data_IF_353579776458
#
_entry.id   IF_353579776458
#
_cell.length_a   1.000
_cell.length_b   1.000
_cell.length_c   1.000
_cell.angle_alpha   90.00
_cell.angle_beta   90.00
_cell.angle_gamma   90.00
#
_symmetry.space_group_name_H-M   'P 1'
#
loop_
_entity.id
_entity.type
_entity.pdbx_description
1 polymer ?
#
# COMPACT_ATOMS: atom_id res chain seq x y z
N UNK A 1 2.76 -2.42 52.34
CA UNK A 1 3.74 -2.67 52.40
C UNK A 1 3.87 -4.14 51.41
N UNK A 2 4.31 -4.12 50.31
CA UNK A 2 4.89 -5.24 49.40
C UNK A 2 3.24 -5.69 48.12
N UNK A 3 3.44 -5.00 46.92
CA UNK A 3 2.73 -5.52 45.74
C UNK A 3 2.58 -4.69 45.03
N UNK A 4 3.36 -4.26 44.43
CA UNK A 4 3.34 -2.87 43.60
C UNK A 4 4.85 -2.87 42.22
N UNK A 5 4.85 -3.70 41.65
CA UNK A 5 6.68 -3.79 41.42
C UNK A 5 6.94 -4.77 40.75
N UNK A 6 5.99 -5.09 39.77
CA UNK A 6 6.55 -6.13 38.62
C UNK A 6 5.55 -5.61 37.26
N UNK A 7 5.47 -5.44 37.03
CA UNK A 7 4.74 -4.93 35.11
C UNK A 7 5.46 -3.93 34.24
N UNK A 8 6.44 -3.35 34.50
CA UNK A 8 7.16 -2.56 33.54
C UNK A 8 8.92 -3.21 33.55
N UNK A 9 8.88 -4.50 33.07
CA UNK A 9 9.89 -5.32 32.21
C UNK A 9 9.67 -5.81 31.51
N UNK A 10 9.37 -5.59 30.55
CA UNK A 10 9.14 -6.85 28.95
C UNK A 10 9.03 -5.42 27.97
N UNK A 11 9.91 -4.56 27.65
CA UNK A 11 10.08 -3.66 26.15
C UNK A 11 11.35 -3.57 25.75
N UNK A 12 11.95 -4.81 25.71
CA UNK A 12 12.85 -4.96 24.94
C UNK A 12 12.80 -4.59 23.30
N UNK A 13 13.66 -3.94 23.16
CA UNK A 13 13.57 -3.20 21.26
C UNK A 13 14.25 -4.10 20.51
N UNK A 14 13.25 -4.89 19.38
CA UNK A 14 13.55 -5.98 18.49
C UNK A 14 14.71 -5.27 17.79
N UNK A 15 15.83 -5.76 17.83
CA UNK A 15 17.08 -5.69 17.13
C UNK A 15 16.80 -6.44 16.12
N UNK A 16 17.17 -5.71 14.32
CA UNK A 16 16.76 -5.79 13.44
C UNK A 16 18.10 -7.12 12.60
N UNK A 17 17.97 -8.66 13.16
CA UNK A 17 19.30 -9.03 12.85
C UNK A 17 18.44 -9.76 11.54
N UNK A 18 18.79 -9.07 10.30
CA UNK A 18 18.38 -10.02 9.25
C UNK A 18 19.47 -10.75 8.80
N UNK A 19 18.98 -12.34 9.46
CA UNK A 19 19.55 -13.59 9.05
C UNK A 19 19.79 -13.95 8.25
N UNK A 20 20.87 -14.34 7.58
CA UNK A 20 21.20 -14.61 6.63
C UNK A 20 20.49 -16.42 6.60
N UNK A 21 19.82 -16.60 5.66
CA UNK A 21 19.21 -18.11 5.59
C UNK A 21 20.00 -18.77 4.52
N UNK A 22 21.39 -19.06 4.77
CA UNK A 22 21.64 -19.91 3.94
C UNK A 22 20.89 -21.38 4.03
N UNK A 23 19.66 -21.31 2.87
CA UNK A 23 19.37 -22.83 3.07
C UNK A 23 19.25 -23.10 1.42
N UNK A 24 20.40 -23.70 1.36
CA UNK A 24 20.43 -24.43 -0.40
C UNK A 24 20.11 -26.26 -0.47
N UNK A 25 18.47 -25.73 -0.19
CA UNK A 25 18.12 -27.02 -0.10
C UNK A 25 16.75 -26.93 -1.00
N UNK A 26 17.31 -27.14 -2.16
CA UNK A 26 16.09 -28.04 -3.11
C UNK A 26 14.70 -27.79 -2.75
N UNK A 27 13.88 -27.00 -3.14
CA UNK A 27 12.77 -26.93 -3.71
C UNK A 27 12.56 -26.36 -5.35
N UNK A 28 12.38 -27.39 -6.12
CA UNK A 28 11.93 -27.08 -7.41
C UNK A 28 11.02 -26.40 -7.67
N UNK A 29 11.66 -24.52 -7.83
CA UNK A 29 10.53 -23.56 -7.80
C UNK A 29 9.81 -24.12 -9.74
N UNK A 30 8.79 -24.85 -9.16
CA UNK A 30 7.50 -24.60 -10.36
C UNK A 30 7.36 -23.27 -10.31
N UNK A 31 8.08 -22.85 -11.61
CA UNK A 31 7.92 -21.28 -12.17
C UNK A 31 6.55 -21.47 -12.38
N UNK A 32 5.80 -20.12 -11.60
CA UNK A 32 4.30 -19.92 -12.23
C UNK A 32 4.37 -19.65 -13.43
N UNK A 33 4.04 -20.66 -14.15
CA UNK A 33 3.64 -20.36 -15.95
C UNK A 33 2.55 -19.92 -16.31
N UNK A 34 1.92 -19.08 -15.95
CA UNK A 34 1.30 -17.90 -16.70
C UNK A 34 1.06 -18.11 -17.56
N UNK A 35 0.61 -18.83 -18.49
CA UNK A 35 0.44 -18.27 -20.17
C UNK A 35 -0.74 -17.19 -20.20
N UNK A 36 -0.55 -15.75 -20.87
CA UNK A 36 -1.37 -15.26 -21.59
C UNK A 36 -2.70 -15.51 -22.13
N UNK A 37 -4.21 -16.23 -21.82
CA UNK A 37 -5.15 -16.24 -22.48
C UNK A 37 -5.03 -15.44 -23.45
N UNK A 38 -4.83 -15.60 -24.95
CA UNK A 38 -5.30 -15.21 -26.32
C UNK A 38 -6.78 -15.13 -26.12
N UNK A 39 -7.48 -13.80 -25.77
CA UNK A 39 -8.67 -13.84 -25.83
C UNK A 39 -9.22 -13.65 -27.47
N UNK A 40 -9.91 -14.64 -27.94
CA UNK A 40 -10.06 -15.30 -29.36
C UNK A 40 -11.50 -14.23 -29.41
N UNK A 41 -11.18 -12.56 -30.90
CA UNK A 41 -12.24 -11.90 -30.45
C UNK A 41 -12.78 -12.39 -31.74
N UNK A 42 -14.73 -12.72 -30.92
CA UNK A 42 -15.51 -12.57 -31.99
C UNK A 42 -15.82 -11.46 -32.96
N UNK A 43 -15.32 -11.30 -33.43
CA UNK A 43 -15.72 -10.82 -34.71
C UNK A 43 -17.51 -10.64 -35.10
N UNK A 44 -18.06 -9.38 -34.67
CA UNK A 44 -19.18 -8.59 -34.80
C UNK A 44 -19.07 -7.51 -35.89
N UNK A 45 -19.74 -7.18 -36.30
CA UNK A 45 -20.47 -6.20 -37.63
C UNK A 45 -20.46 -5.03 -37.10
N UNK A 46 -19.93 -3.75 -37.69
CA UNK A 46 -19.48 -2.52 -37.29
C UNK A 46 -21.22 -1.71 -37.66
N UNK A 47 -20.97 -1.20 -36.26
CA UNK A 47 -22.42 -0.66 -36.06
C UNK A 47 -21.74 1.05 -36.72
N UNK A 48 -22.33 2.14 -37.25
CA UNK A 48 -22.03 3.27 -37.64
C UNK A 48 -22.13 4.15 -36.61
N UNK A 49 -21.04 4.85 -35.77
CA UNK A 49 -21.59 5.64 -34.51
C UNK A 49 -19.91 6.38 -33.94
N UNK A 50 -18.99 5.60 -33.85
CA UNK A 50 -17.91 5.09 -32.79
C UNK A 50 -16.91 6.12 -33.08
N UNK A 51 -16.73 7.30 -33.79
CA UNK A 51 -15.80 8.07 -34.40
C UNK A 51 -14.90 9.29 -32.94
N UNK A 52 -15.64 9.95 -32.64
CA UNK A 52 -14.94 10.80 -31.79
C UNK A 52 -14.35 10.22 -30.46
N UNK A 53 -14.72 9.70 -29.85
CA UNK A 53 -14.12 8.55 -28.61
C UNK A 53 -12.76 7.92 -29.00
N UNK A 54 -12.62 7.29 -30.22
CA UNK A 54 -11.70 5.97 -30.93
C UNK A 54 -11.01 7.53 -30.89
N UNK A 55 -10.97 8.72 -31.15
CA UNK A 55 -9.44 9.31 -31.63
C UNK A 55 -9.21 9.76 -30.54
N UNK A 56 -9.54 10.10 -29.19
CA UNK A 56 -9.24 10.10 -27.47
C UNK A 56 -7.92 9.29 -27.39
N UNK A 57 -8.43 8.10 -27.19
CA UNK A 57 -8.48 6.72 -26.65
C UNK A 57 -6.71 6.29 -28.03
N UNK A 58 -7.11 6.44 -29.03
CA UNK A 58 -6.14 6.35 -29.97
C UNK A 58 -4.62 7.49 -30.06
N UNK A 59 -5.10 8.61 -29.65
CA UNK A 59 -4.05 9.70 -29.39
C UNK A 59 -3.50 9.32 -27.98
N UNK A 60 -4.19 8.83 -26.80
CA UNK A 60 -3.02 8.36 -25.54
C UNK A 60 -2.39 7.04 -25.94
N UNK A 61 -3.03 6.00 -26.87
CA UNK A 61 -2.05 4.87 -26.62
C UNK A 61 -0.86 5.36 -27.95
N UNK A 62 -0.93 5.79 -28.93
CA UNK A 62 -0.07 6.34 -29.57
C UNK A 62 1.51 7.11 -29.20
N UNK A 63 1.21 8.02 -27.90
CA UNK A 63 1.75 8.35 -27.53
C UNK A 63 2.85 7.96 -27.07
N UNK A 64 2.42 6.84 -25.87
CA UNK A 64 3.01 6.02 -24.78
C UNK A 64 3.86 4.44 -25.62
N UNK A 65 2.98 4.00 -26.66
CA UNK A 65 3.63 3.33 -28.54
C UNK A 65 4.70 3.50 -28.51
N UNK A 66 4.59 5.49 -29.03
CA UNK A 66 5.84 5.63 -29.61
C UNK A 66 7.30 5.77 -28.43
N UNK A 67 6.90 6.20 -27.50
CA UNK A 67 7.37 6.36 -26.75
C UNK A 67 8.82 4.87 -26.03
N UNK A 68 7.74 3.77 -25.80
CA UNK A 68 8.59 2.71 -25.68
C UNK A 68 9.07 2.28 -26.89
N UNK A 69 9.02 2.23 -28.07
CA UNK A 69 9.34 1.98 -28.94
C UNK A 69 10.56 2.61 -29.34
N UNK A 70 11.00 3.82 -29.37
CA UNK A 70 11.96 4.56 -28.75
C UNK A 70 13.06 4.33 -27.91
N UNK A 71 12.06 4.29 -26.83
CA UNK A 71 12.99 3.09 -25.59
C UNK A 71 14.00 1.86 -26.09
N UNK A 72 13.01 0.85 -26.59
CA UNK A 72 13.21 -0.50 -27.30
C UNK A 72 14.53 -0.02 -28.69
N UNK A 73 14.54 0.74 -29.31
CA UNK A 73 15.62 1.18 -30.64
C UNK A 73 16.48 1.73 -29.85
N UNK A 74 16.72 2.77 -28.59
CA UNK A 74 17.91 2.72 -27.72
C UNK A 74 18.78 1.65 -27.61
N UNK A 75 17.70 0.91 -26.46
CA UNK A 75 18.48 -0.34 -25.73
C UNK A 75 19.01 -1.27 -26.83
N UNK A 76 18.15 -1.23 -27.67
CA UNK A 76 18.67 -2.01 -28.86
C UNK A 76 20.37 -1.70 -29.83
N UNK A 77 20.50 -0.69 -30.00
CA UNK A 77 21.92 -0.57 -29.92
C UNK A 77 23.29 -0.23 -29.50
N UNK A 78 22.90 -1.24 -27.83
CA UNK A 78 23.90 -1.32 -26.76
C UNK A 78 24.47 -2.50 -27.61
N UNK A 79 25.50 -3.54 -27.53
CA UNK A 79 26.20 -4.22 -27.61
C UNK A 79 25.69 -5.11 -26.55
N UNK A 80 25.95 -6.31 -26.46
CA UNK A 80 25.41 -7.71 -25.81
C UNK A 80 27.31 -7.72 -25.36
N UNK A 81 27.44 -8.40 -23.89
CA UNK A 81 28.49 -8.49 -23.33
C UNK A 81 28.87 -10.10 -23.51
N UNK A 82 30.38 -10.17 -23.63
CA UNK A 82 30.73 -11.40 -23.41
C UNK A 82 31.18 -11.81 -22.48
N UNK A 83 30.86 -13.17 -22.04
CA UNK A 83 31.53 -14.07 -20.74
C UNK A 83 32.61 -12.84 -19.94
N UNK A 84 33.83 -13.00 -20.87
CA UNK A 84 34.98 -12.45 -20.25
C UNK A 84 34.53 -10.97 -19.96
N UNK A 85 34.03 -10.54 -20.59
CA UNK A 85 33.80 -8.96 -20.05
C UNK A 85 32.84 -8.79 -19.34
N UNK A 86 31.63 -9.65 -18.78
CA UNK A 86 31.43 -10.09 -17.91
C UNK A 86 31.80 -10.34 -16.37
N UNK A 87 33.23 -10.97 -16.50
CA UNK A 87 34.00 -11.25 -15.06
C UNK A 87 34.76 -10.34 -14.80
N UNK A 88 35.61 -9.33 -16.12
CA UNK A 88 36.08 -8.16 -15.93
C UNK A 88 34.85 -6.97 -15.71
N UNK A 89 34.08 -6.87 -15.90
CA UNK A 89 32.94 -5.56 -15.31
C UNK A 89 33.21 -6.02 -13.90
N UNK A 90 32.30 -7.67 -13.07
CA UNK A 90 31.98 -8.12 -12.27
C UNK A 90 33.05 -7.62 -11.01
N UNK A 91 34.41 -7.61 -11.86
CA UNK A 91 35.71 -7.54 -11.00
C UNK A 91 35.83 -5.59 -10.28
N UNK A 92 35.24 -5.02 -11.48
CA UNK A 92 35.39 -3.18 -11.12
C UNK A 92 34.06 -3.00 -9.92
N UNK A 93 33.61 -3.87 -10.62
CA UNK A 93 31.84 -3.68 -9.72
C UNK A 93 32.32 -3.83 -8.12
N UNK A 94 32.97 -5.25 -7.99
CA UNK A 94 33.43 -5.46 -6.37
C UNK A 94 34.20 -4.72 -6.03
N UNK A 95 35.16 -4.40 -6.73
CA UNK A 95 36.23 -3.12 -6.41
C UNK A 95 35.62 -1.89 -5.65
N UNK A 96 34.79 -1.25 -6.70
CA UNK A 96 33.75 0.14 -6.40
C UNK A 96 32.81 -0.62 -4.93
N UNK A 97 31.97 -1.37 -4.60
CA UNK A 97 31.40 -1.70 -3.50
C UNK A 97 32.37 -1.71 -2.41
N UNK A 98 33.86 -2.16 -2.34
CA UNK A 98 34.81 -2.02 -1.26
C UNK A 98 35.29 -0.33 -1.10
N UNK A 99 35.40 0.33 -2.31
CA UNK A 99 35.25 1.79 -2.04
C UNK A 99 34.15 2.27 -0.98
N UNK A 100 32.60 2.11 -1.64
CA UNK A 100 31.31 2.50 -1.32
C UNK A 100 31.47 1.93 0.35
N UNK A 101 31.88 0.79 0.76
CA UNK A 101 32.20 -0.19 2.24
C UNK A 101 32.26 1.14 2.88
N UNK A 102 34.17 1.51 2.66
CA UNK A 102 34.65 2.19 3.07
C UNK A 102 34.19 3.48 3.64
N UNK A 103 33.17 4.29 2.60
CA UNK A 103 32.91 5.40 2.82
C UNK A 103 32.16 5.23 3.80
N UNK A 104 31.05 4.44 3.72
CA UNK A 104 30.01 4.15 4.82
C UNK A 104 30.52 4.21 5.97
N UNK A 105 31.47 3.43 6.50
CA UNK A 105 32.37 3.32 7.86
C UNK A 105 33.19 4.41 8.55
N UNK A 106 33.17 5.37 6.84
CA UNK A 106 34.00 7.09 7.35
C UNK A 106 33.05 7.86 7.52
N UNK A 107 31.96 7.84 6.88
CA UNK A 107 30.42 8.21 7.55
C UNK A 107 30.26 8.36 8.70
N UNK A 108 30.06 6.87 9.26
CA UNK A 108 29.71 6.38 10.37
C UNK A 108 30.59 7.10 11.28
N UNK A 109 31.96 6.83 11.58
CA UNK A 109 33.27 7.72 12.21
C UNK A 109 33.09 9.33 12.89
N UNK A 110 33.22 9.67 11.61
CA UNK A 110 33.08 11.21 11.48
C UNK A 110 32.12 12.17 11.60
N UNK A 111 30.80 11.15 12.11
CA UNK A 111 29.08 11.63 11.65
C UNK A 111 28.85 13.19 10.87
N UNK A 112 29.32 12.61 9.47
CA UNK A 112 29.21 13.95 8.77
C UNK A 112 29.88 12.93 7.29
N UNK A 113 29.74 13.50 5.96
CA UNK A 113 30.19 12.70 4.88
C UNK A 113 31.51 13.13 4.32
N UNK A 114 32.39 12.55 4.85
CA UNK A 114 34.02 12.40 4.17
C UNK A 114 34.01 12.79 2.77
N UNK A 115 35.02 13.61 2.89
CA UNK A 115 35.58 14.27 1.75
C UNK A 115 36.32 13.60 0.60
N UNK A 116 36.51 13.81 -0.45
CA UNK A 116 37.09 13.12 -1.73
C UNK A 116 38.77 12.64 -1.12
N UNK A 117 39.56 13.62 -0.03
CA UNK A 117 40.79 13.50 0.32
C UNK A 117 40.84 12.76 1.50
N UNK A 118 39.91 12.75 2.14
CA UNK A 118 39.57 11.76 3.49
C UNK A 118 39.52 10.13 3.38
N UNK A 119 38.14 10.03 2.67
CA UNK A 119 38.01 8.91 1.44
C UNK A 119 39.89 8.51 1.02
N UNK A 120 40.49 9.34 0.15
CA UNK A 120 41.49 8.33 -0.59
C UNK A 120 42.33 8.22 0.31
N UNK A 121 42.73 9.38 1.82
CA UNK A 121 43.92 8.63 2.58
C UNK A 121 43.60 7.15 3.32
N UNK A 122 42.15 7.21 3.47
CA UNK A 122 41.61 5.85 4.08
C UNK A 122 41.67 4.37 3.35
N UNK A 123 41.85 4.63 2.44
CA UNK A 123 42.28 3.78 1.32
C UNK A 123 43.90 3.83 1.05
N UNK A 124 44.61 4.91 1.87
CA UNK A 124 45.83 4.41 1.57
C UNK A 124 46.63 5.18 -0.20
N UNK A 125 45.74 5.71 -0.94
CA UNK A 125 46.11 6.12 -2.40
C UNK A 125 46.13 7.28 -2.67
N UNK A 126 46.91 7.47 -3.45
CA UNK A 126 46.70 9.16 -4.29
C UNK A 126 45.33 9.85 -4.79
N UNK A 127 45.00 10.66 -4.34
CA UNK A 127 43.46 11.27 -4.57
C UNK A 127 43.03 11.18 -6.19
N UNK A 128 44.21 11.61 -6.86
CA UNK A 128 44.22 11.34 -8.74
C UNK A 128 43.74 9.74 -9.07
N UNK A 129 44.83 8.91 -8.46
CA UNK A 129 44.33 7.80 -8.33
C UNK A 129 42.79 7.36 -8.03
N UNK A 130 42.45 7.59 -6.68
CA UNK A 130 41.60 7.11 -6.47
C UNK A 130 40.52 7.77 -7.19
N UNK A 131 40.01 8.74 -7.46
CA UNK A 131 39.54 9.39 -8.64
C UNK A 131 38.93 8.34 -9.64
N UNK A 132 40.03 8.21 -10.14
CA UNK A 132 39.79 6.92 -11.62
C UNK A 132 39.77 5.77 -10.95
N UNK A 133 39.84 5.14 -10.19
CA UNK A 133 39.67 4.07 -9.44
C UNK A 133 37.58 3.92 -9.69
N UNK A 134 37.21 5.26 -8.70
CA UNK A 134 36.11 5.19 -8.77
C UNK A 134 35.20 5.84 -10.05
N UNK A 135 35.75 5.83 -10.45
CA UNK A 135 35.22 6.33 -12.29
C UNK A 135 34.95 5.26 -12.44
N UNK A 136 35.93 4.17 -12.91
CA UNK A 136 35.86 2.92 -13.53
C UNK A 136 34.72 2.44 -13.23
N UNK A 137 34.89 2.15 -12.24
CA UNK A 137 34.11 1.03 -11.14
C UNK A 137 32.71 2.07 -11.61
N UNK A 138 32.17 2.75 -11.05
CA UNK A 138 30.87 3.20 -11.72
C UNK A 138 30.67 3.11 -12.91
N UNK A 139 31.78 3.80 -13.90
CA UNK A 139 31.39 3.10 -15.80
C UNK A 139 30.96 1.80 -15.68
N UNK A 140 31.85 0.65 -15.64
CA UNK A 140 31.49 -0.54 -15.41
C UNK A 140 30.18 -1.11 -14.86
N UNK A 141 29.53 -0.73 -13.64
CA UNK A 141 28.27 -0.92 -13.35
C UNK A 141 27.35 -0.25 -14.20
N UNK A 142 27.17 0.75 -14.97
CA UNK A 142 26.37 1.20 -15.72
C UNK A 142 26.54 0.86 -17.03
N UNK A 143 27.43 0.38 -17.68
CA UNK A 143 28.08 -0.65 -19.02
C UNK A 143 27.53 -1.80 -19.02
N UNK A 144 27.23 -2.54 -17.65
CA UNK A 144 26.99 -4.11 -16.98
C UNK A 144 24.93 -4.29 -16.77
N UNK A 145 25.03 -2.99 -16.37
CA UNK A 145 23.16 -2.72 -16.59
C UNK A 145 22.72 -2.36 -17.78
N UNK A 146 23.18 -1.07 -18.33
CA UNK A 146 22.86 -1.03 -19.98
C UNK A 146 22.95 -1.89 -20.69
N UNK A 147 23.63 -2.89 -20.99
CA UNK A 147 24.11 -4.20 -21.97
C UNK A 147 22.75 -5.33 -21.80
N UNK A 148 22.11 -5.41 -20.57
CA UNK A 148 21.54 -6.09 -20.07
C UNK A 148 19.82 -5.38 -19.88
N UNK A 149 19.40 -4.51 -20.26
CA UNK A 149 18.24 -3.70 -20.54
C UNK A 149 17.02 -4.54 -20.95
N UNK A 150 17.81 -5.14 -22.36
CA UNK A 150 17.04 -6.19 -23.56
C UNK A 150 16.54 -7.36 -22.30
N UNK A 151 17.36 -7.90 -21.42
CA UNK A 151 16.96 -8.79 -20.80
C UNK A 151 15.85 -8.82 -19.35
N UNK A 152 15.91 -7.70 -18.75
CA UNK A 152 14.64 -6.70 -18.20
C UNK A 152 13.20 -6.36 -18.66
N UNK A 153 13.31 -6.15 -20.54
CA UNK A 153 12.16 -6.27 -21.23
C UNK A 153 11.47 -7.36 -21.72
N UNK A 154 12.20 -8.58 -21.90
CA UNK A 154 12.10 -9.99 -21.93
C UNK A 154 11.11 -10.57 -20.86
N UNK A 155 12.00 -10.10 -19.93
CA UNK A 155 11.06 -10.70 -18.47
C UNK A 155 10.06 -10.10 -18.15
N UNK A 156 10.04 -8.58 -17.90
CA UNK A 156 8.60 -7.60 -18.00
C UNK A 156 8.14 -8.04 -18.86
N UNK A 157 7.57 -8.00 -19.88
CA UNK A 157 6.70 -8.32 -20.80
C UNK A 157 5.74 -9.86 -20.44
N UNK A 158 6.39 -10.80 -19.53
CA UNK A 158 5.21 -11.58 -18.78
C UNK A 158 4.57 -11.25 -18.00
N UNK A 159 4.98 -10.10 -16.99
CA UNK A 159 4.25 -9.13 -16.48
C UNK A 159 3.26 -8.07 -17.07
N UNK A 160 2.96 -7.77 -17.91
CA UNK A 160 2.18 -7.22 -18.05
C UNK A 160 0.32 -7.28 -18.20
N UNK A 161 -0.54 -6.54 -18.29
CA UNK A 161 -1.40 -6.19 -17.63
C UNK A 161 -1.47 -6.77 -16.15
N UNK A 162 -1.06 -7.14 -15.54
CA UNK A 162 -1.18 -6.58 -13.73
C UNK A 162 -1.47 -5.78 -13.17
N UNK A 163 -1.77 -4.54 -14.04
CA UNK A 163 -2.16 -3.34 -12.97
C UNK A 163 -1.36 -2.17 -12.46
N UNK A 164 0.41 -2.48 -13.49
CA UNK A 164 1.38 -1.74 -13.58
C UNK A 164 1.54 -1.15 -15.16
N UNK A 165 1.92 -0.49 -15.49
CA UNK A 165 2.32 -0.03 -16.69
C UNK A 165 3.59 -0.64 -17.56
N UNK A 166 3.65 -0.72 -18.82
CA UNK A 166 5.19 -1.64 -19.08
C UNK A 166 5.90 -1.15 -18.85
N UNK A 167 6.20 0.51 -18.65
CA UNK A 167 7.18 1.37 -18.88
C UNK A 167 7.50 1.24 -17.03
N UNK A 168 6.74 1.33 -16.35
CA UNK A 168 6.59 0.86 -14.56
C UNK A 168 7.34 -0.26 -14.44
N UNK A 169 7.06 -1.32 -14.96
CA UNK A 169 7.66 -2.74 -14.76
C UNK A 169 8.86 -2.85 -15.19
N UNK A 170 9.42 -2.20 -16.30
CA UNK A 170 10.92 -2.21 -16.98
C UNK A 170 11.73 -1.21 -15.90
N UNK A 171 11.17 -0.25 -15.27
CA UNK A 171 11.88 0.33 -14.16
C UNK A 171 12.37 -0.17 -13.21
N UNK A 172 11.12 -0.92 -12.61
CA UNK A 172 11.60 -1.61 -10.97
C UNK A 172 12.23 -2.93 -11.55
N UNK A 173 11.99 -3.67 -12.85
CA UNK A 173 12.75 -4.45 -13.28
C UNK A 173 14.53 -4.29 -13.33
N UNK A 174 14.45 -3.05 -13.82
CA UNK A 174 15.87 -2.16 -13.87
C UNK A 174 16.57 -1.91 -12.80
N UNK A 175 16.01 -1.66 -11.46
CA UNK A 175 16.79 -1.20 -10.13
C UNK A 175 16.84 -2.73 -9.57
N UNK A 176 15.89 -3.65 -10.38
CA UNK A 176 16.51 -5.17 -9.58
C UNK A 176 17.56 -5.48 -10.55
N UNK A 177 17.76 -5.33 -11.80
CA UNK A 177 19.00 -5.44 -12.49
C UNK A 177 20.16 -4.83 -11.71
N UNK A 178 20.34 -3.49 -11.25
CA UNK A 178 21.00 -3.12 -10.58
C UNK A 178 21.52 -3.30 -9.39
N UNK A 179 20.67 -4.27 -8.87
CA UNK A 179 20.92 -4.94 -7.43
C UNK A 179 21.64 -6.33 -7.56
N UNK A 180 21.03 -6.55 -8.73
CA UNK A 180 21.92 -7.94 -9.25
C UNK A 180 23.36 -7.68 -10.12
N UNK A 181 23.63 -6.54 -10.46
CA UNK A 181 24.78 -5.92 -10.66
C UNK A 181 25.50 -5.37 -9.28
N UNK A 182 25.38 -5.80 -8.33
CA UNK A 182 26.23 -4.95 -7.19
C UNK A 182 26.48 -6.36 -6.48
N UNK A 183 25.48 -7.56 -6.61
CA UNK A 183 25.47 -8.99 -6.01
C UNK A 183 26.34 -10.17 -6.21
N UNK A 184 26.41 -9.75 -7.47
CA UNK A 184 26.92 -10.76 -8.46
C UNK A 184 28.70 -11.35 -8.22
N UNK A 185 28.68 -12.42 -7.97
CA UNK A 185 29.93 -12.97 -7.91
C UNK A 185 29.97 -13.95 -9.19
N UNK A 186 31.10 -13.39 -9.48
CA UNK A 186 31.97 -13.53 -10.67
C UNK A 186 32.33 -14.88 -10.60
N UNK A 187 33.03 -15.66 -9.29
CA UNK A 187 34.18 -17.21 -9.08
C UNK A 187 33.07 -18.13 -9.25
N UNK A 188 31.56 -18.05 -8.98
CA UNK A 188 30.77 -18.98 -8.97
C UNK A 188 30.51 -19.73 -10.15
N UNK A 189 31.16 -18.60 -11.36
CA UNK A 189 31.12 -19.51 -12.65
C UNK A 189 29.96 -19.65 -13.15
N UNK A 190 28.87 -18.68 -13.12
CA UNK A 190 27.65 -18.89 -13.76
C UNK A 190 27.14 -17.34 -14.10
N UNK A 191 26.75 -17.64 -15.42
CA UNK A 191 26.67 -16.54 -16.49
C UNK A 191 25.97 -15.40 -15.65
N UNK A 192 26.16 -14.00 -15.69
CA UNK A 192 25.50 -13.14 -15.08
C UNK A 192 23.48 -13.17 -15.00
N UNK A 193 23.03 -13.18 -16.40
CA UNK A 193 21.88 -13.45 -16.87
C UNK A 193 21.11 -14.13 -16.09
N UNK A 194 21.67 -15.92 -15.70
CA UNK A 194 20.65 -16.83 -14.78
C UNK A 194 20.60 -15.89 -13.25
N UNK A 195 21.83 -15.18 -12.53
CA UNK A 195 22.01 -14.44 -11.68
C UNK A 195 20.78 -13.40 -11.22
N UNK A 196 20.92 -12.22 -12.70
CA UNK A 196 19.85 -11.32 -12.72
C UNK A 196 18.29 -11.81 -13.26
N UNK A 197 17.83 -12.26 -13.52
CA UNK A 197 16.48 -13.05 -13.69
C UNK A 197 16.41 -13.20 -12.60
N UNK A 198 16.69 -13.54 -11.42
CA UNK A 198 15.62 -13.88 -9.89
C UNK A 198 15.61 -12.52 -9.74
N UNK A 199 16.51 -11.46 -9.78
CA UNK A 199 16.81 -10.18 -8.95
C UNK A 199 15.70 -9.59 -9.77
N UNK A 200 15.44 -9.42 -10.87
CA UNK A 200 14.52 -8.76 -11.92
C UNK A 200 13.13 -9.08 -11.97
N UNK A 201 13.16 -10.32 -11.37
CA UNK A 201 11.40 -10.94 -10.89
C UNK A 201 10.96 -10.53 -10.03
N UNK A 202 12.03 -10.73 -9.29
CA UNK A 202 11.71 -10.52 -7.61
C UNK A 202 11.24 -8.49 -7.59
N UNK A 203 12.09 -7.97 -7.72
CA UNK A 203 11.81 -6.73 -8.27
C UNK A 203 10.51 -6.17 -8.83
N UNK A 204 9.80 -7.20 -10.11
CA UNK A 204 8.62 -6.52 -10.38
C UNK A 204 7.59 -7.09 -9.93
N UNK A 205 7.95 -8.40 -9.40
CA UNK A 205 7.00 -9.07 -7.97
C UNK A 205 6.48 -8.33 -7.24
N UNK A 206 7.49 -7.81 -6.91
CA UNK A 206 7.46 -7.21 -5.35
C UNK A 206 6.71 -5.48 -5.58
N UNK A 207 7.21 -5.28 -6.66
CA UNK A 207 6.24 -3.64 -7.40
C UNK A 207 5.14 -4.00 -7.76
N UNK A 208 4.27 -4.93 -8.29
CA UNK A 208 3.24 -5.17 -8.71
C UNK A 208 2.76 -5.33 -7.51
N UNK A 209 3.30 -6.21 -6.24
CA UNK A 209 2.19 -6.21 -5.15
C UNK A 209 2.21 -5.12 -4.27
N UNK A 210 3.06 -4.03 -4.49
CA UNK A 210 2.93 -2.72 -3.93
C UNK A 210 2.22 -1.52 -4.42
N UNK A 211 2.46 -1.43 -5.52
CA UNK A 211 1.76 -0.43 -6.47
C UNK A 211 1.06 -0.37 -7.54
N UNK A 212 0.42 -1.74 -7.69
CA UNK A 212 -0.55 -2.15 -8.81
C UNK A 212 -2.16 -1.84 -8.09
N UNK A 213 -2.40 -1.56 -6.69
CA UNK A 213 -3.51 -1.22 -6.50
C UNK A 213 -3.92 -0.02 -5.60
N UNK A 214 -4.78 0.98 -5.71
CA UNK A 214 -4.96 2.08 -5.65
C UNK A 214 -5.36 2.11 -3.87
N UNK A 215 -5.99 0.65 -3.11
CA UNK A 215 -6.13 0.59 -1.57
C UNK A 215 -4.76 -0.43 -1.64
N UNK A 216 -3.46 0.35 -1.02
CA UNK A 216 -2.40 -0.83 -1.35
C UNK A 216 -2.47 -2.24 0.33
N UNK A 217 -2.30 -2.90 -0.62
CA UNK A 217 -2.65 -4.79 -0.02
C UNK A 217 -1.46 -5.32 0.62
N UNK A 218 -0.97 -5.84 2.16
CA UNK A 218 -0.02 -6.37 2.26
C UNK A 218 0.72 -7.79 1.73
N UNK A 219 2.40 -7.78 1.12
CA UNK A 219 2.43 -8.84 0.34
C UNK A 219 1.93 -10.29 0.53
N UNK A 220 1.87 -10.87 1.52
CA UNK A 220 1.23 -12.10 1.98
C UNK A 220 -0.27 -12.26 1.65
N UNK A 221 -1.43 -10.92 2.17
CA UNK A 221 -2.35 -11.28 1.28
C UNK A 221 -2.31 -10.98 -0.36
N UNK A 222 -1.78 -10.40 -1.45
CA UNK A 222 -1.64 -10.53 -2.83
C UNK A 222 -0.98 -11.60 -3.13
N UNK A 223 -0.17 -12.31 -2.44
CA UNK A 223 0.60 -13.92 -2.55
C UNK A 223 -0.84 -15.19 -2.30
N UNK A 224 -1.58 -14.50 -1.06
CA UNK A 224 -2.79 -15.76 -0.76
C UNK A 224 -3.81 -15.56 -2.16
N UNK A 225 -4.42 -14.01 -2.76
CA UNK A 225 -4.56 -14.10 -3.57
C UNK A 225 -4.37 -14.72 -4.83
N UNK A 226 -3.49 -14.67 -4.99
CA UNK A 226 -2.78 -15.06 -6.37
C UNK A 226 -2.56 -16.64 -6.36
N UNK A 227 -2.65 -16.82 -5.11
CA UNK A 227 -2.73 -18.75 -4.92
C UNK A 227 -4.15 -19.08 -5.43
N UNK A 228 -4.96 -18.41 -4.83
CA UNK A 228 -6.69 -18.72 -4.55
C UNK A 228 -6.60 -18.84 -6.27
N UNK A 229 -6.19 -17.24 -6.91
CA UNK A 229 -6.76 -17.49 -8.08
C UNK A 229 -6.35 -18.58 -9.59
N UNK A 230 -5.07 -19.03 -8.68
CA UNK A 230 -4.30 -20.33 -9.48
C UNK A 230 -5.34 -21.44 -9.20
N UNK A 231 -5.50 -21.97 -7.72
CA UNK A 231 -6.13 -22.63 -7.22
C UNK A 231 -7.61 -23.21 -7.76
N UNK A 232 -8.31 -21.38 -7.99
CA UNK A 232 -9.93 -21.66 -8.60
C UNK A 232 -9.32 -22.00 -10.02
N UNK A 233 -8.45 -21.53 -10.74
CA UNK A 233 -7.96 -21.62 -12.36
C UNK A 233 -7.86 -23.54 -12.77
N UNK A 234 -7.41 -24.20 -12.05
CA UNK A 234 -7.07 -25.34 -11.74
C UNK A 234 -8.15 -26.65 -11.35
N UNK A 235 -9.03 -26.32 -10.27
CA UNK A 235 -10.42 -26.92 -10.29
C UNK A 235 -11.22 -26.61 -11.15
N UNK A 236 -11.57 -25.36 -11.52
CA UNK A 236 -12.29 -25.65 -12.64
C UNK A 236 -12.09 -26.12 -13.81
N UNK A 237 -10.82 -26.27 -14.24
CA UNK A 237 -10.15 -27.01 -15.49
C UNK A 237 -10.47 -28.56 -15.25
N UNK A 238 -10.01 -29.30 -13.99
CA UNK A 238 -10.23 -30.47 -12.87
C UNK A 238 -11.70 -30.74 -13.41
N UNK A 239 -12.65 -29.99 -13.10
CA UNK A 239 -13.89 -30.33 -12.71
C UNK A 239 -15.01 -29.64 -13.74
N UNK A 240 -14.61 -28.83 -14.55
CA UNK A 240 -14.81 -28.57 -15.83
C UNK A 240 -16.42 -27.83 -15.70
N UNK A 241 -16.20 -27.24 -14.37
CA UNK A 241 -17.30 -26.21 -13.81
C UNK A 241 -16.36 -25.20 -12.86
N UNK A 242 -17.04 -24.11 -12.32
CA UNK A 242 -16.74 -22.95 -11.20
C UNK A 242 -16.66 -24.21 -9.94
N UNK A 243 -15.40 -24.20 -9.41
CA UNK A 243 -15.67 -24.37 -7.65
C UNK A 243 -16.59 -23.58 -7.13
N UNK A 244 -16.70 -24.78 -5.72
CA UNK A 244 -17.96 -23.63 -4.64
C UNK A 244 -16.59 -23.18 -3.95
N UNK A 245 -17.08 -22.45 -2.59
CA UNK A 245 -15.54 -21.67 -1.96
C UNK A 245 -15.50 -22.69 -0.83
N UNK A 246 -16.55 -23.61 -0.09
CA UNK A 246 -15.81 -24.82 -0.08
C UNK A 246 -14.83 -26.01 -0.62
N UNK A 247 -15.10 -26.49 -1.73
CA UNK A 247 -13.81 -27.01 -2.88
C UNK A 247 -12.68 -26.12 -2.53
N UNK A 248 -12.64 -24.58 -2.89
CA UNK A 248 -11.56 -23.73 -2.36
C UNK A 248 -10.93 -23.62 -1.46
N UNK A 249 -11.70 -23.33 -0.43
CA UNK A 249 -11.23 -23.43 1.01
C UNK A 249 -10.97 -24.95 1.28
N UNK A 250 -11.37 -26.17 0.92
CA UNK A 250 -10.17 -27.58 1.26
C UNK A 250 -9.39 -27.76 0.65
N UNK A 251 -8.88 -27.29 -1.05
CA UNK A 251 -7.33 -27.20 -1.31
C UNK A 251 -6.89 -26.14 -0.56
N UNK A 252 -7.29 -25.09 -0.70
CA UNK A 252 -6.16 -24.21 0.02
C UNK A 252 -5.81 -24.71 1.64
N UNK A 253 -6.55 -25.56 2.14
CA UNK A 253 -6.43 -25.85 4.05
C UNK A 253 -6.99 -25.02 4.84
N UNK A 254 -7.81 -24.27 3.98
CA UNK A 254 -8.43 -22.63 5.30
C UNK A 254 -10.16 -22.34 5.39
N UNK A 255 -10.49 -21.89 6.12
CA UNK A 255 -11.63 -21.79 6.48
C UNK A 255 -12.01 -20.89 5.59
N UNK A 256 -13.81 -21.52 5.40
CA UNK A 256 -14.56 -20.64 4.79
C UNK A 256 -14.38 -19.16 5.25
N UNK A 257 -14.87 -18.71 5.99
CA UNK A 257 -14.61 -17.40 6.58
C UNK A 257 -13.35 -16.39 6.29
N UNK A 258 -12.17 -16.96 5.99
CA UNK A 258 -10.97 -16.39 5.95
C UNK A 258 -10.61 -16.28 4.16
N UNK A 259 -11.48 -17.37 3.29
CA UNK A 259 -11.64 -17.31 2.37
C UNK A 259 -12.20 -16.14 2.09
N UNK A 260 -13.66 -15.98 2.75
CA UNK A 260 -14.74 -15.10 2.00
C UNK A 260 -13.89 -13.24 3.05
N UNK A 261 -13.57 -13.18 3.66
CA UNK A 261 -12.66 -12.06 3.84
C UNK A 261 -11.42 -11.72 2.89
N UNK A 262 -10.62 -12.94 2.67
CA UNK A 262 -9.87 -12.10 1.62
C UNK A 262 -10.27 -11.89 0.07
N UNK A 263 -11.39 -12.71 -0.08
CA UNK A 263 -12.25 -12.30 -1.49
C UNK A 263 -12.74 -10.89 -1.41
N UNK A 264 -13.61 -10.45 -0.14
CA UNK A 264 -13.70 -9.56 0.06
C UNK A 264 -12.29 -7.82 0.20
N UNK A 265 -11.73 -8.23 0.54
CA UNK A 265 -10.47 -7.47 0.68
C UNK A 265 -9.74 -7.49 -0.93
N UNK A 266 -9.72 -8.84 -1.68
CA UNK A 266 -8.96 -8.56 -2.87
C UNK A 266 -10.14 -7.33 -4.17
N UNK A 267 -11.84 -7.34 -3.89
CA UNK A 267 -12.16 -6.55 -4.88
C UNK A 267 -11.47 -5.14 -5.37
N UNK A 268 -11.40 -5.02 -6.44
CA UNK A 268 -11.12 -3.24 -6.69
C UNK A 268 -12.09 -1.89 -6.90
N UNK A 269 -11.79 -1.09 -6.46
CA UNK A 269 -12.32 0.21 -6.25
C UNK A 269 -12.98 0.77 -8.35
N UNK A 270 -13.97 0.44 -7.89
CA UNK A 270 -14.23 1.47 -9.30
C UNK A 270 -14.60 3.14 -9.12
N UNK A 271 -14.12 3.64 -10.10
CA UNK A 271 -14.12 5.18 -10.64
C UNK A 271 -15.38 5.78 -10.55
N UNK A 272 -15.53 6.42 -9.43
CA UNK A 272 -16.64 7.58 -9.64
C UNK A 272 -17.01 8.33 -10.93
N UNK A 273 -16.04 8.37 -11.97
CA UNK A 273 -16.14 9.70 -13.39
C UNK A 273 -17.20 7.73 -14.24
N UNK A 274 -16.81 6.53 -13.74
CA UNK A 274 -17.46 5.52 -14.64
C UNK A 274 -18.78 6.04 -15.27
N UNK A 275 -19.53 6.26 -16.72
CA UNK A 275 -20.64 6.57 -17.09
C UNK A 275 -21.56 5.49 -16.94
N UNK A 276 -23.03 5.58 -16.56
CA UNK A 276 -23.89 4.87 -16.21
C UNK A 276 -25.17 5.16 -17.40
N UNK A 277 -25.83 3.94 -17.89
CA UNK A 277 -26.64 4.07 -18.83
C UNK A 277 -26.29 4.18 -20.75
N UNK A 278 -27.39 4.19 -20.95
CA UNK A 278 -27.00 3.90 -22.58
C UNK A 278 -26.27 5.55 -23.14
N UNK A 279 -26.97 6.79 -22.57
CA UNK A 279 -26.46 8.00 -23.18
C UNK A 279 -25.32 8.43 -22.44
N UNK A 280 -24.57 8.30 -21.56
CA UNK A 280 -23.26 8.38 -20.90
C UNK A 280 -23.38 10.06 -20.44
N UNK A 281 -24.57 10.51 -19.87
CA UNK A 281 -24.33 11.33 -19.70
C UNK A 281 -24.52 11.52 -17.85
N UNK A 282 -25.01 10.47 -17.16
CA UNK A 282 -24.98 10.59 -15.88
C UNK A 282 -23.34 9.52 -15.31
N UNK A 283 -22.97 10.10 -14.49
CA UNK A 283 -21.72 9.44 -14.04
C UNK A 283 -21.75 8.63 -11.87
N UNK A 284 -21.41 7.61 -12.10
CA UNK A 284 -21.63 6.66 -11.08
C UNK A 284 -21.50 7.28 -9.59
N UNK A 285 -20.48 8.59 -9.20
CA UNK A 285 -20.68 9.44 -8.59
C UNK A 285 -22.28 10.45 -8.17
N UNK A 286 -23.05 10.87 -9.06
CA UNK A 286 -23.79 11.04 -9.05
C UNK A 286 -25.12 10.44 -8.47
N UNK A 287 -24.83 9.12 -8.43
CA UNK A 287 -26.23 8.06 -7.89
C UNK A 287 -25.77 8.19 -6.11
N UNK A 288 -24.72 8.26 -6.13
CA UNK A 288 -23.82 8.08 -4.22
C UNK A 288 -24.58 9.19 -3.59
N UNK A 289 -25.18 8.85 -2.16
CA UNK A 289 -25.85 10.32 -1.44
C UNK A 289 -24.74 11.02 -0.80
N UNK A 290 -24.68 11.78 -0.19
CA UNK A 290 -23.75 12.45 0.60
C UNK A 290 -23.99 12.05 1.52
N UNK A 291 -23.24 11.37 2.98
CA UNK A 291 -23.40 10.78 4.87
C UNK A 291 -23.20 12.56 5.44
N UNK A 292 -23.48 13.60 4.53
CA UNK A 292 -23.78 15.11 5.27
C UNK A 292 -25.14 14.64 6.03
N UNK A 293 -25.05 15.79 6.78
CA UNK A 293 -26.45 16.10 7.48
C UNK A 293 -27.33 16.81 6.51
N UNK A 294 -28.80 16.82 6.37
CA UNK A 294 -29.62 17.06 5.47
C UNK A 294 -29.51 18.75 6.86
N UNK A 295 -30.05 19.77 5.59
CA UNK A 295 -30.57 20.63 6.17
C UNK A 295 -32.16 20.62 6.81
N UNK A 296 -32.56 19.76 6.62
CA UNK A 296 -33.77 19.49 7.69
C UNK A 296 -33.11 18.71 9.03
N UNK A 297 -32.19 17.96 8.78
CA UNK A 297 -31.45 17.19 10.25
C UNK A 297 -30.97 18.64 10.78
N UNK A 298 -30.50 19.47 10.47
CA UNK A 298 -29.67 20.82 10.85
C UNK A 298 -30.94 21.89 11.65
N UNK A 299 -31.96 21.66 10.97
CA UNK A 299 -33.45 22.83 11.64
C UNK A 299 -33.94 22.13 12.52
N UNK A 300 -34.16 20.95 12.93
CA UNK A 300 -34.87 19.48 14.12
C UNK A 300 -33.90 19.65 14.81
N UNK A 301 -32.00 19.34 14.46
CA UNK A 301 -31.20 19.98 15.77
C UNK A 301 -31.17 21.17 16.71
N UNK A 302 -31.42 21.87 15.42
CA UNK A 302 -31.85 23.44 15.93
C UNK A 302 -32.83 23.62 17.01
N UNK A 303 -34.39 23.22 16.53
CA UNK A 303 -35.65 23.09 17.39
C UNK A 303 -35.21 22.24 18.34
N UNK A 304 -34.84 21.12 18.20
CA UNK A 304 -34.50 20.32 19.44
C UNK A 304 -33.67 20.71 21.02
N UNK A 305 -33.37 21.52 20.48
CA UNK A 305 -31.95 21.86 21.08
C UNK A 305 -32.82 23.93 22.04
N UNK A 306 -33.51 24.51 21.19
CA UNK A 306 -34.44 25.59 21.78
C UNK A 306 -35.19 24.53 22.75
N UNK A 307 -36.20 23.77 22.23
CA UNK A 307 -37.22 23.41 22.90
C UNK A 307 -36.32 22.61 23.93
N UNK A 308 -35.30 22.40 24.42
CA UNK A 308 -34.31 21.52 25.48
C UNK A 308 -34.22 22.47 26.35
N UNK A 309 -33.49 23.62 26.04
CA UNK A 309 -33.61 24.93 26.50
C UNK A 309 -34.52 25.26 27.39
N UNK A 310 -35.70 25.67 26.87
CA UNK A 310 -37.42 26.34 27.17
C UNK A 310 -37.63 24.70 27.99
N UNK A 311 -37.41 23.38 28.45
CA UNK A 311 -38.00 22.74 29.19
C UNK A 311 -36.97 22.67 30.29
N UNK A 312 -35.56 22.99 29.75
CA UNK A 312 -34.26 23.01 31.36
C UNK A 312 -34.86 24.64 32.11
N UNK A 313 -35.27 25.51 31.29
CA UNK A 313 -35.44 26.60 32.06
C UNK A 313 -36.81 26.74 33.00
N UNK A 314 -37.44 25.61 33.20
CA UNK A 314 -39.02 25.31 33.54
C UNK A 314 -37.90 24.57 35.23
N UNK A 315 -37.07 24.19 35.40
CA UNK A 315 -35.81 23.30 36.60
C UNK A 315 -35.43 24.90 37.22
N UNK A 316 -34.81 24.25 38.65
CA UNK A 316 -34.50 25.80 39.41
C UNK A 316 -32.81 25.65 38.82
N UNK A 317 -32.51 26.41 39.11
CA UNK A 317 -31.11 27.23 38.35
C UNK A 317 -30.27 25.76 38.12
N UNK A 318 -30.40 25.57 39.68
CA UNK A 318 -28.94 24.55 40.20
C UNK A 318 -29.25 23.22 39.23
N UNK A 319 -30.43 22.96 39.27
CA UNK A 319 -30.71 21.78 38.42
C UNK A 319 -30.84 21.30 37.03
N UNK A 320 -30.83 23.02 36.49
CA UNK A 320 -30.85 23.31 35.46
C UNK A 320 -29.14 23.07 35.03
N UNK A 321 -27.91 23.94 35.51
CA UNK A 321 -26.60 23.99 35.47
C UNK A 321 -25.66 22.72 35.47
N UNK A 322 -26.56 21.63 36.37
CA UNK A 322 -26.41 20.27 36.79
C UNK A 322 -26.50 19.29 35.64
N UNK A 323 -27.32 19.56 35.36
CA UNK A 323 -27.93 18.60 33.64
C UNK A 323 -26.90 19.38 32.48
N UNK A 324 -26.95 20.39 32.26
CA UNK A 324 -25.79 21.12 31.10
C UNK A 324 -24.59 20.71 31.45
N UNK A 325 -24.07 20.85 32.50
CA UNK A 325 -22.75 20.30 32.89
C UNK A 325 -22.41 19.01 32.63
N UNK A 326 -23.29 18.29 33.06
CA UNK A 326 -23.53 17.07 32.90
C UNK A 326 -23.44 16.19 31.77
N UNK A 327 -24.42 16.58 30.67
CA UNK A 327 -24.46 16.48 29.52
C UNK A 327 -24.00 16.91 28.50
N UNK A 328 -23.51 17.76 28.58
CA UNK A 328 -22.15 19.00 28.05
C UNK A 328 -22.74 19.60 26.93
N UNK A 329 -24.10 20.12 27.86
CA UNK A 329 -25.11 20.98 26.31
C UNK A 329 -24.31 22.38 26.06
N UNK A 330 -23.49 22.99 26.94
CA UNK A 330 -22.82 24.30 26.41
C UNK A 330 -21.62 23.93 25.82
N UNK A 331 -20.65 23.28 26.14
CA UNK A 331 -19.54 23.10 25.94
C UNK A 331 -19.29 21.59 25.04
N UNK A 332 -20.22 20.72 24.56
CA UNK A 332 -19.78 19.76 23.98
C UNK A 332 -19.44 18.38 25.29
N UNK A 333 -18.25 19.01 26.04
CA UNK A 333 -18.32 17.50 26.97
C UNK A 333 -18.89 17.41 28.26
N UNK A 334 -18.99 16.44 28.66
CA UNK A 334 -19.88 15.71 29.87
C UNK A 334 -18.93 15.72 30.85
N UNK A 335 -19.49 16.21 31.96
CA UNK A 335 -18.68 16.11 33.23
C UNK A 335 -19.17 14.88 34.23
N UNK A 336 -17.79 14.57 34.65
CA UNK A 336 -18.34 13.12 35.63
C UNK A 336 -18.86 14.29 37.09
N UNK A 337 -19.78 13.61 37.48
CA UNK A 337 -20.38 13.87 39.08
C UNK A 337 -19.16 14.48 40.04
N UNK A 338 -17.77 13.90 40.11
CA UNK A 338 -17.34 14.61 41.20
C UNK A 338 -16.28 15.65 40.38
N UNK A 339 -16.49 16.21 38.82
CA UNK A 339 -15.92 17.51 38.47
C UNK A 339 -17.04 18.50 38.69
N UNK A 340 -17.97 18.26 38.75
CA UNK A 340 -19.44 18.95 38.83
C UNK A 340 -20.00 19.27 40.46
N UNK A 341 -19.08 18.02 41.39
CA UNK A 341 -19.12 18.42 42.51
C UNK A 341 -17.76 19.54 43.43
N UNK A 342 -16.91 19.83 42.45
CA UNK A 342 -16.09 20.40 42.76
C UNK A 342 -16.57 21.80 42.69
N UNK A 343 -17.15 22.21 40.97
CA UNK A 343 -17.66 23.60 40.86
C UNK A 343 -18.83 23.91 41.56
N UNK A 344 -19.40 23.28 41.86
CA UNK A 344 -20.32 23.32 42.89
C UNK A 344 -20.39 23.75 44.31
N UNK A 345 -19.26 23.32 44.48
CA UNK A 345 -18.63 22.73 46.35
C UNK A 345 -19.46 21.69 47.02
N UNK A 346 -19.67 21.05 46.57
CA UNK A 346 -20.61 19.80 47.10
C UNK A 346 -20.09 18.59 46.89
N UNK A 347 -20.63 17.58 47.50
CA UNK A 347 -20.72 16.22 47.47
C UNK A 347 -20.94 15.52 45.61
N UNK A 348 -20.25 14.36 45.49
CA UNK A 348 -20.76 13.93 44.62
C UNK A 348 -22.18 13.08 45.01
N UNK A 349 -22.53 12.55 46.05
CA UNK A 349 -23.43 12.02 46.40
C UNK A 349 -24.66 13.17 46.06
N UNK A 350 -24.43 14.61 46.79
CA UNK A 350 -25.30 15.32 46.69
C UNK A 350 -25.23 15.87 44.98
N UNK A 351 -24.54 15.90 44.06
CA UNK A 351 -25.12 16.21 42.44
C UNK A 351 -25.76 14.98 41.98
N UNK A 352 -25.52 13.80 42.53
CA UNK A 352 -26.22 12.68 42.20
C UNK A 352 -27.81 12.55 42.61
N UNK A 353 -27.73 13.02 43.84
CA UNK A 353 -29.46 13.78 44.06
C UNK A 353 -29.92 14.58 42.98
N UNK A 354 -29.65 15.73 43.35
CA UNK A 354 -29.96 16.44 42.58
C UNK A 354 -30.54 16.72 40.39
N UNK A 355 -29.23 15.85 40.07
CA UNK A 355 -29.60 15.08 38.76
C UNK A 355 -30.15 13.88 38.88
N UNK A 356 -30.72 13.24 40.00
CA UNK A 356 -32.00 12.06 39.97
C UNK A 356 -33.56 12.65 40.41
N UNK A 357 -33.24 13.71 40.62
CA UNK A 357 -34.88 14.59 41.22
C UNK A 357 -34.94 15.99 39.84
N UNK A 358 -33.99 16.34 39.17
CA UNK A 358 -34.49 17.40 38.15
C UNK A 358 -34.69 16.19 36.96
N UNK A 359 -34.08 14.98 36.67
CA UNK A 359 -34.74 14.13 35.75
C UNK A 359 -35.99 13.81 36.00
N UNK A 360 -35.89 13.49 37.33
CA UNK A 360 -37.77 12.98 37.84
C UNK A 360 -38.63 14.11 37.31
N UNK A 361 -38.48 15.45 37.73
CA UNK A 361 -39.28 16.44 37.37
C UNK A 361 -39.47 16.34 35.63
N UNK A 362 -38.13 16.58 35.12
CA UNK A 362 -38.29 16.15 33.83
C UNK A 362 -39.44 15.05 33.07
N UNK A 363 -39.43 14.17 33.53
CA UNK A 363 -40.36 12.84 33.12
C UNK A 363 -41.54 13.18 33.28
N UNK A 364 -42.35 14.23 34.10
CA UNK A 364 -43.51 14.53 34.36
C UNK A 364 -44.36 15.44 32.79
N UNK A 365 -45.28 14.27 32.58
CA UNK A 365 -46.11 14.42 31.07
C UNK A 365 -45.59 15.82 30.86
N UNK A 366 -46.14 17.32 31.50
CA UNK A 366 -46.36 18.15 30.86
C UNK A 366 -45.17 18.55 30.27
N UNK A 367 -43.96 18.09 30.80
CA UNK A 367 -42.73 18.43 30.19
C UNK A 367 -42.18 17.58 29.37
N UNK A 368 -42.71 16.35 29.29
CA UNK A 368 -41.91 15.11 28.83
C UNK A 368 -42.50 15.02 27.25
N UNK A 369 -44.10 15.78 26.98
CA UNK A 369 -44.88 15.86 25.87
C UNK A 369 -44.29 16.15 24.35
N UNK A 370 -43.30 17.78 24.59
CA UNK A 370 -42.58 18.15 23.54
C UNK A 370 -41.31 17.61 23.19
N UNK A 371 -40.75 16.87 24.22
CA UNK A 371 -39.33 16.23 23.86
C UNK A 371 -39.58 15.00 22.90
N UNK A 372 -40.73 14.28 23.32
CA UNK A 372 -41.55 12.90 23.07
C UNK A 372 -41.47 12.78 21.60
N UNK A 373 -41.50 14.30 20.59
CA UNK A 373 -41.93 14.17 19.43
C UNK A 373 -40.58 13.87 18.69
N UNK A 374 -39.76 14.09 19.37
CA UNK A 374 -37.87 13.99 18.89
C UNK A 374 -37.98 12.26 18.67
N UNK A 375 -38.52 11.56 19.21
CA UNK A 375 -38.06 10.24 19.57
C UNK A 375 -39.08 9.55 19.32
N UNK A 376 -38.62 8.87 18.26
CA UNK A 376 -39.16 8.22 16.92
C UNK A 376 -38.30 6.54 17.08
#
# INVERSE_FOLDING_TARGET
MTQANDVLETLTPVGSSIGLIDDASSERDEALDFQPESEEEDAEKPAKGRTSRRRAQTKKKHYTEDSIRLYLQEIGRIRLLRADEEIELARKIADLLELEQTYEKLAEKLDRQPTYTEWAEAMGMEEAAFRRRLFLGRRAKDKMVQSNLRLVVSIAKKYMNRGLSFQDLIQEGSLGLIRAAEKFDHEKGYKFSTYATWWIRQAITRAIADQSRTIRLPVHLYETISRIKKTTKLLSQEMGRKPTEEEIATRMEMTIEKLRFIAKSAQLPISLETPIGKEEDSRLGDFIESDGETPEDQVSKSLLREDLETVLSTLSPRERDVLRLRYGLDDGRMKTLEEIGQIFNVTRERIRQIEAKALRKLRHPNRNSVLKEYIR
#
